data_IF_874563182685
#
_entry.id   IF_874563182685
#
_cell.length_a   1.000
_cell.length_b   1.000
_cell.length_c   1.000
_cell.angle_alpha   90.00
_cell.angle_beta   90.00
_cell.angle_gamma   90.00
#
_symmetry.space_group_name_H-M   'P 1'
#
loop_
_entity.id
_entity.type
_entity.pdbx_description
1 polymer ?
#
# COMPACT_ATOMS: atom_id res chain seq x y z
N UNK A 1 -0.60 16.83 4.37
CA UNK A 1 -0.47 15.40 4.79
C UNK A 1 -1.76 14.91 4.01
N UNK A 2 -1.95 14.43 2.44
CA UNK A 2 -3.19 13.82 2.27
C UNK A 2 -3.69 12.55 3.48
N UNK A 3 -5.05 12.98 3.62
CA UNK A 3 -5.87 12.05 4.07
C UNK A 3 -6.27 10.93 3.48
N UNK A 4 -6.78 9.94 3.85
CA UNK A 4 -6.72 8.87 3.68
C UNK A 4 -8.39 8.24 3.51
N UNK A 5 -8.97 7.54 2.81
CA UNK A 5 -10.44 7.04 2.88
C UNK A 5 -10.61 5.62 2.23
N UNK A 6 -10.28 5.03 3.52
CA UNK A 6 -10.62 3.68 3.18
C UNK A 6 -11.57 2.82 2.35
N UNK A 7 -11.63 1.89 1.61
CA UNK A 7 -12.89 1.77 1.01
C UNK A 7 -13.32 0.04 1.03
N UNK A 8 -11.23 -0.44 0.46
CA UNK A 8 -11.19 -1.45 0.43
C UNK A 8 -10.10 -1.95 1.06
N UNK A 9 -9.51 -3.55 1.77
CA UNK A 9 -8.73 -3.54 2.53
C UNK A 9 -8.56 -5.49 2.80
N UNK A 10 -7.40 -5.51 2.63
CA UNK A 10 -6.82 -7.21 2.47
C UNK A 10 -5.91 -6.66 3.69
N UNK A 11 -5.29 -8.03 4.48
CA UNK A 11 -4.08 -8.06 5.38
C UNK A 11 -3.60 -9.31 5.47
N UNK A 12 -2.21 -9.36 6.10
CA UNK A 12 -1.43 -11.03 6.03
C UNK A 12 -0.70 -10.33 7.59
N UNK A 13 -1.03 -11.34 7.91
CA UNK A 13 -0.90 -11.27 9.57
C UNK A 13 -1.93 -11.67 10.71
N UNK A 14 -1.30 -11.96 11.52
CA UNK A 14 -2.64 -12.25 12.72
C UNK A 14 -2.73 -11.18 13.48
N UNK A 15 -4.29 -11.53 14.16
CA UNK A 15 -4.89 -9.92 14.81
C UNK A 15 -3.78 -9.65 16.28
N UNK A 16 -3.39 -8.81 16.62
CA UNK A 16 -2.79 -8.43 18.13
C UNK A 16 -1.14 -8.68 17.82
N UNK A 17 -0.94 -8.58 16.11
CA UNK A 17 0.07 -8.67 15.60
C UNK A 17 0.31 -7.41 14.65
N UNK A 18 1.29 -7.19 14.00
CA UNK A 18 1.97 -6.80 12.66
C UNK A 18 1.08 -7.33 11.69
N UNK A 19 0.31 -6.49 11.07
CA UNK A 19 -0.53 -6.66 9.22
C UNK A 19 0.30 -6.02 8.87
N UNK A 20 0.38 -6.34 7.73
CA UNK A 20 0.79 -5.46 6.15
C UNK A 20 -0.55 -5.59 5.72
N UNK A 21 -1.50 -4.55 5.71
CA UNK A 21 -2.42 -4.36 4.45
C UNK A 21 -2.43 -3.83 3.35
N UNK A 22 -2.91 -3.96 2.41
CA UNK A 22 -3.03 -3.80 1.02
C UNK A 22 -4.28 -2.85 1.16
N UNK A 23 -4.74 -1.69 0.55
CA UNK A 23 -6.30 -0.62 0.74
C UNK A 23 -6.35 -0.09 -0.47
N UNK A 24 -7.62 -0.30 -1.07
CA UNK A 24 -7.84 0.76 -2.03
C UNK A 24 -8.83 1.84 -1.60
N UNK A 25 -8.72 3.36 -1.91
CA UNK A 25 -9.66 4.15 -1.44
C UNK A 25 -9.18 5.48 -1.94
N UNK A 26 -9.62 6.54 -1.39
CA UNK A 26 -9.07 8.29 -2.23
C UNK A 26 -8.50 8.72 -0.70
N UNK A 27 -7.39 9.51 -1.78
CA UNK A 27 -6.44 10.58 -1.53
C UNK A 27 -7.21 11.78 -1.43
N UNK A 28 -7.29 12.45 -0.36
CA UNK A 28 -7.54 13.45 -0.50
C UNK A 28 -6.41 14.72 0.30
N UNK A 29 -6.22 15.63 -0.92
CA UNK A 29 -5.07 16.34 -0.92
C UNK A 29 -5.40 17.75 0.12
N UNK A 30 -4.20 18.65 0.63
CA UNK A 30 -4.62 19.77 1.20
C UNK A 30 -5.63 20.91 0.09
N UNK A 31 -5.39 21.10 -0.93
CA UNK A 31 -6.12 21.62 -1.76
C UNK A 31 -7.38 21.40 -2.08
N UNK A 32 -7.85 20.06 -1.00
CA UNK A 32 -8.86 19.68 -1.79
C UNK A 32 -9.43 18.64 -3.04
N UNK A 33 -8.21 18.84 -3.59
CA UNK A 33 -8.33 17.44 -4.95
C UNK A 33 -7.94 16.17 -4.38
N UNK A 34 -8.64 15.02 -5.30
CA UNK A 34 -9.09 13.77 -4.38
C UNK A 34 -8.27 12.94 -5.76
N UNK A 35 -8.14 11.67 -5.80
CA UNK A 35 -7.29 10.67 -5.87
C UNK A 35 -7.53 9.58 -5.83
N UNK A 36 -8.15 8.62 -6.64
CA UNK A 36 -8.75 7.39 -6.00
C UNK A 36 -6.77 6.21 -6.29
N UNK A 37 -6.52 5.22 -5.36
CA UNK A 37 -5.38 4.90 -5.68
C UNK A 37 -5.49 3.59 -4.48
N UNK A 38 -4.41 2.63 -4.88
CA UNK A 38 -3.95 1.53 -3.94
C UNK A 38 -2.60 2.07 -2.79
N UNK A 39 -2.99 1.45 -1.47
CA UNK A 39 -1.63 1.76 -0.88
C UNK A 39 -1.14 0.50 0.01
N UNK A 40 -0.06 -0.05 0.33
CA UNK A 40 0.88 -0.52 1.70
C UNK A 40 0.58 -0.20 2.23
N UNK A 41 0.40 -0.45 3.92
CA UNK A 41 0.31 0.40 4.68
C UNK A 41 0.30 -1.05 5.96
N UNK A 42 1.07 -0.61 7.40
CA UNK A 42 1.43 -1.58 8.65
C UNK A 42 0.30 -1.29 9.40
N UNK A 43 0.12 -2.37 10.38
CA UNK A 43 -0.95 -2.11 11.38
C UNK A 43 -0.22 -2.67 12.40
N UNK A 44 -0.32 -1.66 13.28
CA UNK A 44 0.40 -1.98 14.78
C UNK A 44 -0.64 -3.06 15.58
N UNK A 45 0.29 -4.26 16.13
CA UNK A 45 -0.60 -4.99 17.44
C UNK A 45 -1.54 -4.30 18.03
N UNK A 46 -1.68 -3.21 18.36
CA UNK A 46 -2.84 -2.09 18.95
C UNK A 46 -4.25 -1.69 18.20
N UNK A 47 -4.13 -2.36 16.70
CA UNK A 47 -5.04 -2.12 15.32
C UNK A 47 -4.87 -1.14 14.81
N UNK A 48 -3.91 0.18 15.22
CA UNK A 48 -3.42 1.39 14.76
C UNK A 48 -2.89 1.18 13.52
N UNK A 49 -3.31 2.02 12.39
CA UNK A 49 -2.41 2.09 11.09
C UNK A 49 -1.31 3.09 11.33
N UNK A 50 0.02 2.68 10.64
CA UNK A 50 1.23 3.48 10.83
C UNK A 50 1.77 3.50 9.64
N UNK A 51 1.09 5.14 9.35
CA UNK A 51 1.27 5.92 8.20
C UNK A 51 2.65 6.12 7.94
N UNK A 52 3.70 5.45 7.08
CA UNK A 52 4.73 6.12 7.02
C UNK A 52 5.07 7.42 5.71
N UNK A 53 6.11 8.02 5.85
CA UNK A 53 6.25 8.69 5.67
C UNK A 53 6.84 8.44 4.08
N UNK A 54 6.00 9.31 2.64
CA UNK A 54 6.47 8.65 1.48
C UNK A 54 6.07 7.96 0.84
N UNK A 55 5.31 7.24 1.40
CA UNK A 55 4.60 6.28 0.77
C UNK A 55 3.80 6.81 -0.90
N UNK A 56 4.39 6.11 -1.48
CA UNK A 56 3.76 6.09 -3.11
C UNK A 56 2.02 6.13 -3.23
N UNK A 57 1.40 6.59 -3.69
CA UNK A 57 0.60 6.04 -4.33
C UNK A 57 0.40 5.13 -5.23
N UNK A 58 -0.16 4.03 -5.29
CA UNK A 58 -0.20 3.76 -6.62
C UNK A 58 -1.30 3.30 -7.64
N UNK A 59 -1.39 4.21 -8.81
CA UNK A 59 -2.56 4.55 -9.00
C UNK A 59 -4.09 3.66 -9.81
N UNK A 60 -3.05 2.07 -10.45
CA UNK A 60 -4.17 1.13 -11.07
C UNK A 60 -3.63 0.05 -10.47
N UNK A 61 -4.28 -0.61 -10.79
CA UNK A 61 -3.84 -2.43 -10.66
C UNK A 61 -2.36 -3.11 -11.36
N UNK A 62 -2.79 -2.34 -12.99
CA UNK A 62 -2.28 -2.19 -13.40
C UNK A 62 -0.75 -2.06 -13.37
N UNK A 63 -0.23 -0.76 -12.95
CA UNK A 63 1.08 -0.54 -12.40
C UNK A 63 1.72 -1.54 -11.70
N UNK A 64 0.85 -2.04 -10.43
CA UNK A 64 1.06 -2.98 -9.39
C UNK A 64 1.75 -4.05 -10.04
N UNK A 65 1.18 -4.55 -10.80
CA UNK A 65 1.53 -6.23 -11.43
C UNK A 65 2.81 -5.95 -12.90
N UNK A 66 2.67 -4.97 -13.37
CA UNK A 66 3.96 -4.11 -14.45
C UNK A 66 4.80 -4.52 -13.75
N UNK A 67 5.22 -3.32 -12.59
CA UNK A 67 6.02 -3.28 -11.51
C UNK A 67 6.74 -4.53 -11.19
N UNK A 68 5.69 -5.90 -10.82
CA UNK A 68 6.35 -7.17 -10.06
C UNK A 68 6.96 -7.46 -11.55
N UNK A 69 6.06 -7.60 -12.88
CA UNK A 69 6.55 -8.04 -13.88
C UNK A 69 7.99 -7.82 -14.39
N UNK A 70 8.26 -6.45 -14.25
CA UNK A 70 9.37 -5.57 -14.35
C UNK A 70 10.63 -6.52 -13.45
N UNK A 71 10.36 -6.35 -12.17
CA UNK A 71 11.05 -6.57 -11.15
C UNK A 71 11.45 -8.54 -11.32
N UNK A 72 10.51 -8.84 -11.87
CA UNK A 72 10.48 -10.22 -12.17
C UNK A 72 11.89 -10.84 -13.66
N UNK A 73 11.63 -9.92 -14.67
CA UNK A 73 12.43 -9.63 -15.59
C UNK A 73 13.97 -9.25 -15.46
N UNK A 74 13.75 -8.72 -14.71
CA UNK A 74 15.54 -8.22 -14.15
C UNK A 74 15.97 -9.38 -13.04
N UNK A 75 15.16 -10.07 -12.81
CA UNK A 75 15.98 -11.36 -12.03
C UNK A 75 15.95 -10.90 -10.60
N UNK A 76 15.73 -10.15 -9.72
CA UNK A 76 16.12 -9.89 -8.98
C UNK A 76 14.69 -10.06 -7.79
N UNK A 77 13.30 -9.96 -8.47
CA UNK A 77 12.12 -9.91 -7.50
C UNK A 77 12.07 -11.54 -6.16
N UNK A 78 12.37 -12.59 -6.93
CA UNK A 78 12.60 -13.56 -5.84
C UNK A 78 14.34 -13.93 -5.20
N UNK A 79 15.25 -13.28 -6.07
CA UNK A 79 16.68 -13.93 -5.63
C UNK A 79 16.74 -12.74 -4.62
N UNK A 80 16.45 -11.04 -4.66
CA UNK A 80 17.07 -10.61 -3.42
C UNK A 80 16.64 -10.84 -2.10
N UNK A 81 15.88 -12.18 -1.81
CA UNK A 81 15.22 -12.11 -0.48
C UNK A 81 16.31 -13.14 0.26
N UNK A 82 16.65 -13.68 -0.73
CA UNK A 82 17.92 -14.62 0.43
C UNK A 82 18.88 -14.35 0.46
#
# INVERSE_FOLDING_TARGET
MAKYNKQHEVSIGDPGDWQLCFQWGTYIYDDNTTQTGYRFIWRRPDGKLQAARGQARIPAAEDLFQLIKLATTEGWFITAEK
#
